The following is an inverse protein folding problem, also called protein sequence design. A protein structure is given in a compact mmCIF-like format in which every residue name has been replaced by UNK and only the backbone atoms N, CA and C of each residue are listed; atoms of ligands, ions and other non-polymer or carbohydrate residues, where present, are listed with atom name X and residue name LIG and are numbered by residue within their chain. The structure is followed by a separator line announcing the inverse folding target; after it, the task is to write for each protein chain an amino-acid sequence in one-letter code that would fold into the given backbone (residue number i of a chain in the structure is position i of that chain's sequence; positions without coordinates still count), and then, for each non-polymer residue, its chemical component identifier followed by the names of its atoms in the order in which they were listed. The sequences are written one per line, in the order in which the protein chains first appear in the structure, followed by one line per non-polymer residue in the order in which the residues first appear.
data_IF_079730890851
#
_entry.id   IF_079730890851
#
_cell.length_a   1.000
_cell.length_b   1.000
_cell.length_c   1.000
_cell.angle_alpha   90.00
_cell.angle_beta   90.00
_cell.angle_gamma   90.00
#
_symmetry.space_group_name_H-M   'P 1'
#
loop_
_entity.id
_entity.type
_entity.pdbx_description
1 polymer ?
#
# COMPACT_ATOMS: atom_id res chain seq x y z
N UNK A 1 19.61 -1.43 66.37
CA UNK A 1 20.00 -0.69 65.02
C UNK A 1 20.96 -1.95 64.80
N UNK A 2 20.74 -2.69 64.20
CA UNK A 2 22.22 -3.42 63.55
C UNK A 2 21.52 -3.72 61.73
N UNK A 3 22.04 -3.24 61.33
CA UNK A 3 22.02 -2.77 59.38
C UNK A 3 21.29 -4.24 58.51
N UNK A 4 20.91 -4.57 57.80
CA UNK A 4 20.86 -5.65 57.19
C UNK A 4 21.43 -5.83 56.22
N UNK A 5 21.85 -7.45 55.73
CA UNK A 5 22.79 -8.17 55.19
C UNK A 5 22.32 -7.76 53.51
N UNK A 6 23.02 -6.86 52.80
CA UNK A 6 22.87 -6.69 51.53
C UNK A 6 23.16 -7.86 50.83
N UNK A 7 23.12 -8.47 50.65
CA UNK A 7 22.76 -9.56 49.06
C UNK A 7 23.91 -9.08 48.03
N UNK A 8 24.71 -9.31 47.70
CA UNK A 8 25.43 -8.90 47.08
C UNK A 8 25.14 -9.90 45.26
N UNK A 9 24.27 -8.89 45.11
CA UNK A 9 23.99 -9.80 43.50
C UNK A 9 24.90 -9.28 42.44
N UNK A 10 25.57 -10.22 42.34
CA UNK A 10 26.78 -10.14 40.83
C UNK A 10 26.24 -9.65 39.87
N UNK A 11 27.19 -8.63 38.97
CA UNK A 11 26.75 -8.60 37.27
C UNK A 11 26.62 -9.56 36.51
N UNK A 12 25.49 -10.19 36.08
CA UNK A 12 25.42 -11.20 35.26
C UNK A 12 25.99 -10.25 33.69
N UNK A 13 27.33 -10.47 33.31
CA UNK A 13 27.52 -10.39 32.28
C UNK A 13 27.20 -10.48 30.81
N UNK A 14 26.29 -9.77 30.47
CA UNK A 14 25.09 -9.72 29.07
C UNK A 14 25.80 -10.37 28.09
N UNK A 15 25.24 -11.64 28.09
CA UNK A 15 26.06 -12.67 27.15
C UNK A 15 25.13 -12.07 25.59
N UNK A 16 25.53 -11.70 25.01
CA UNK A 16 24.56 -11.10 23.85
C UNK A 16 24.17 -12.52 23.09
N UNK A 17 22.72 -13.08 23.01
CA UNK A 17 21.90 -13.85 22.40
C UNK A 17 22.26 -13.91 20.86
N UNK A 18 22.78 -14.45 20.61
CA UNK A 18 23.84 -14.94 19.10
C UNK A 18 21.98 -15.70 18.93
N UNK A 19 20.96 -15.31 18.20
CA UNK A 19 20.30 -15.63 17.32
C UNK A 19 20.23 -15.75 15.55
N UNK A 20 19.36 -16.29 15.05
CA UNK A 20 19.66 -17.92 14.69
C UNK A 20 20.72 -18.15 13.56
N UNK A 21 21.21 -18.59 14.18
CA UNK A 21 22.71 -19.12 13.35
C UNK A 21 22.06 -20.81 12.18
N UNK A 22 20.41 -20.77 11.75
CA UNK A 22 19.45 -21.45 10.94
C UNK A 22 20.30 -21.30 9.60
N UNK A 23 20.05 -19.75 9.33
CA UNK A 23 20.13 -20.07 7.84
C UNK A 23 22.17 -19.48 7.39
N UNK A 24 22.88 -19.47 8.59
CA UNK A 24 24.29 -19.78 8.10
C UNK A 24 24.63 -21.00 8.06
N UNK A 25 23.96 -21.97 8.87
CA UNK A 25 24.19 -23.64 8.74
C UNK A 25 23.36 -23.54 7.92
N UNK A 26 22.51 -23.11 7.30
CA UNK A 26 22.21 -23.88 5.76
C UNK A 26 23.03 -23.80 4.49
N UNK A 27 23.05 -22.62 4.45
CA UNK A 27 24.21 -21.77 3.69
C UNK A 27 25.70 -22.79 4.02
N UNK A 28 26.12 -23.07 5.01
CA UNK A 28 27.30 -23.72 5.29
C UNK A 28 27.02 -25.60 4.99
N UNK A 29 26.29 -25.74 5.10
CA UNK A 29 25.55 -27.36 4.83
C UNK A 29 25.58 -27.62 3.29
N UNK A 30 25.40 -26.43 2.83
CA UNK A 30 25.00 -26.68 0.94
C UNK A 30 26.23 -26.13 0.44
N UNK A 31 27.01 -25.60 0.79
CA UNK A 31 28.48 -24.82 0.62
C UNK A 31 29.58 -25.83 0.73
N UNK A 32 29.49 -26.37 1.95
CA UNK A 32 30.59 -26.68 2.72
C UNK A 32 30.83 -28.71 2.53
N UNK A 33 29.86 -28.66 1.33
CA UNK A 33 30.16 -29.72 0.33
C UNK A 33 29.61 -31.43 1.14
N UNK A 34 28.78 -31.62 2.03
CA UNK A 34 28.38 -32.13 2.77
C UNK A 34 27.11 -33.05 1.63
N UNK A 35 26.45 -31.85 1.71
CA UNK A 35 25.49 -31.82 0.52
C UNK A 35 25.89 -32.23 -0.99
N UNK A 36 27.08 -32.56 -1.29
CA UNK A 36 27.67 -32.35 -2.65
C UNK A 36 28.18 -34.09 -2.35
N UNK A 37 29.00 -34.36 -1.06
CA UNK A 37 29.70 -35.45 -1.13
C UNK A 37 28.49 -36.35 -0.68
N UNK A 38 27.52 -36.44 -0.82
CA UNK A 38 26.79 -37.47 -1.66
C UNK A 38 26.73 -37.69 -2.59
N UNK A 39 27.20 -39.15 -3.59
CA UNK A 39 27.28 -39.65 -4.32
C UNK A 39 25.60 -39.61 -5.49
N UNK A 40 24.63 -39.05 -4.88
CA UNK A 40 23.28 -38.70 -5.43
C UNK A 40 23.56 -37.73 -5.93
N UNK A 41 23.83 -36.60 -5.47
CA UNK A 41 24.28 -35.57 -5.82
C UNK A 41 24.88 -34.57 -6.80
N UNK A 42 26.38 -35.63 -7.41
CA UNK A 42 26.47 -35.49 -8.46
C UNK A 42 25.95 -35.56 -9.47
N UNK A 43 24.61 -36.85 -9.58
CA UNK A 43 23.73 -36.80 -10.84
C UNK A 43 23.41 -35.68 -11.18
N UNK A 44 22.57 -34.68 -9.71
CA UNK A 44 22.23 -34.16 -10.01
C UNK A 44 22.94 -32.26 -10.06
N UNK A 45 23.48 -31.96 -9.94
CA UNK A 45 23.99 -30.80 -10.31
C UNK A 45 24.11 -29.87 -11.18
N UNK A 46 23.61 -30.78 -12.62
CA UNK A 46 22.93 -29.97 -13.32
C UNK A 46 21.51 -28.83 -13.57
N UNK A 47 20.67 -29.83 -12.53
CA UNK A 47 19.73 -29.22 -11.47
C UNK A 47 19.72 -28.50 -10.76
N UNK A 48 20.80 -28.19 -9.67
CA UNK A 48 20.82 -27.34 -8.86
C UNK A 48 21.62 -26.31 -9.77
N UNK A 49 22.82 -26.13 -10.61
CA UNK A 49 22.91 -24.99 -11.15
C UNK A 49 21.50 -24.65 -11.96
N UNK A 50 21.09 -24.92 -12.17
CA UNK A 50 19.70 -24.56 -12.41
C UNK A 50 19.03 -23.84 -11.97
N UNK A 51 18.49 -24.26 -10.48
CA UNK A 51 17.77 -23.53 -10.16
C UNK A 51 18.89 -22.26 -9.32
N UNK A 52 20.49 -22.41 -9.25
CA UNK A 52 21.03 -21.40 -9.14
C UNK A 52 20.93 -19.98 -10.32
N UNK A 53 20.72 -20.29 -11.50
CA UNK A 53 20.48 -19.82 -12.54
C UNK A 53 18.78 -18.71 -12.29
N UNK A 54 17.98 -19.39 -11.90
CA UNK A 54 16.80 -18.85 -11.39
C UNK A 54 16.46 -17.52 -10.40
N UNK A 55 17.32 -18.03 -9.24
CA UNK A 55 17.67 -17.22 -8.11
C UNK A 55 18.41 -16.13 -8.84
N UNK A 56 19.39 -16.29 -9.85
CA UNK A 56 20.21 -15.24 -10.16
C UNK A 56 19.47 -14.15 -11.07
N UNK A 57 18.78 -14.92 -11.64
CA UNK A 57 17.35 -14.23 -12.71
C UNK A 57 16.36 -13.90 -11.85
N UNK A 58 15.54 -14.13 -10.53
CA UNK A 58 15.16 -13.71 -10.02
C UNK A 58 15.57 -12.75 -9.46
N UNK A 59 17.01 -12.16 -8.69
CA UNK A 59 17.00 -11.44 -7.91
C UNK A 59 17.32 -10.38 -9.33
N UNK A 60 17.39 -10.19 -10.81
CA UNK A 60 18.23 -9.39 -11.57
C UNK A 60 16.53 -8.61 -11.86
N UNK A 61 15.70 -9.36 -12.07
CA UNK A 61 14.21 -8.86 -11.97
C UNK A 61 13.91 -8.60 -10.80
N UNK A 62 14.01 -8.13 -9.31
CA UNK A 62 13.64 -7.33 -8.55
C UNK A 62 14.59 -6.08 -8.78
N UNK A 63 15.60 -5.83 -9.06
CA UNK A 63 16.19 -4.48 -8.96
C UNK A 63 15.51 -3.62 -10.64
N UNK A 64 15.04 -4.45 -11.53
CA UNK A 64 14.51 -3.96 -12.50
C UNK A 64 13.11 -3.39 -11.75
N UNK A 65 12.25 -4.11 -11.08
CA UNK A 65 11.14 -3.67 -10.71
C UNK A 65 11.05 -2.88 -9.88
N UNK A 66 12.25 -2.34 -8.83
CA UNK A 66 12.31 -1.17 -7.50
C UNK A 66 12.34 -0.10 -8.91
N UNK A 67 12.65 -0.02 -10.41
CA UNK A 67 13.14 1.10 -11.04
C UNK A 67 11.73 1.37 -11.36
N UNK A 68 11.10 0.30 -12.16
CA UNK A 68 9.61 0.74 -12.38
C UNK A 68 8.58 0.98 -11.31
N UNK A 69 8.60 0.50 -10.11
CA UNK A 69 8.19 0.97 -9.01
C UNK A 69 8.09 2.49 -9.32
N UNK A 70 9.00 2.89 -8.91
CA UNK A 70 9.55 4.23 -8.91
C UNK A 70 8.94 5.34 -10.56
N UNK A 71 8.58 4.42 -11.43
CA UNK A 71 8.17 5.26 -12.41
C UNK A 71 7.04 4.81 -12.09
N UNK A 72 6.51 4.12 -12.37
CA UNK A 72 4.84 4.08 -12.00
C UNK A 72 4.29 4.83 -11.04
N UNK A 73 4.76 5.36 -9.94
CA UNK A 73 4.53 6.21 -8.87
C UNK A 73 4.85 8.18 -9.19
N UNK A 74 5.47 7.78 -10.03
CA UNK A 74 5.77 8.96 -10.90
C UNK A 74 4.69 9.83 -11.81
N UNK A 75 4.44 8.81 -12.70
CA UNK A 75 3.25 8.93 -13.47
C UNK A 75 2.19 8.68 -12.80
N UNK A 76 1.26 8.40 -11.61
CA UNK A 76 0.31 8.41 -10.87
C UNK A 76 0.08 9.73 -10.31
N UNK A 77 1.45 9.99 -9.39
CA UNK A 77 1.48 11.65 -9.35
C UNK A 77 0.62 12.56 -10.43
N UNK A 78 1.58 12.67 -11.61
CA UNK A 78 1.28 13.24 -12.66
C UNK A 78 -0.30 13.20 -12.83
N UNK A 79 -1.22 12.42 -13.05
CA UNK A 79 -2.35 11.83 -13.42
C UNK A 79 -3.12 12.52 -11.91
N UNK A 80 -2.99 12.40 -10.93
CA UNK A 80 -3.26 12.61 -9.76
C UNK A 80 -3.78 14.55 -9.73
N UNK A 81 -2.72 15.04 -10.30
CA UNK A 81 -2.12 16.47 -10.80
C UNK A 81 -3.67 16.71 -11.49
N UNK A 82 -3.54 16.43 -12.77
CA UNK A 82 -4.22 16.72 -13.68
C UNK A 82 -5.80 16.26 -12.95
N UNK A 83 -6.20 15.57 -12.58
CA UNK A 83 -7.42 15.61 -11.76
C UNK A 83 -7.86 16.26 -10.75
N UNK A 84 -6.80 16.61 -10.32
CA UNK A 84 -6.64 18.23 -8.80
C UNK A 84 -6.95 19.24 -9.96
N UNK A 85 -6.09 19.63 -10.98
CA UNK A 85 -6.40 20.72 -11.58
C UNK A 85 -7.74 20.63 -12.38
N UNK A 86 -8.26 19.96 -12.74
CA UNK A 86 -9.36 19.73 -13.41
C UNK A 86 -10.70 19.87 -12.78
N UNK A 87 -10.21 19.18 -11.42
CA UNK A 87 -11.87 19.22 -9.85
C UNK A 87 -11.58 20.99 -9.46
N UNK A 88 -10.37 20.71 -9.28
CA UNK A 88 -10.16 22.24 -8.76
C UNK A 88 -11.23 23.63 -9.93
N UNK A 89 -10.80 23.70 -11.10
CA UNK A 89 -10.91 24.35 -11.94
C UNK A 89 -12.52 24.36 -12.57
N UNK A 90 -12.81 22.77 -12.21
CA UNK A 90 -14.58 22.73 -12.77
C UNK A 90 -15.20 23.35 -11.39
N UNK A 91 -14.76 23.46 -10.20
CA UNK A 91 -15.22 23.68 -9.10
C UNK A 91 -15.62 25.01 -8.97
N UNK A 92 -14.46 26.07 -9.35
CA UNK A 92 -14.32 27.16 -9.53
C UNK A 92 -16.23 27.62 -10.23
N UNK A 93 -16.09 27.11 -11.55
CA UNK A 93 -17.19 27.24 -12.15
C UNK A 93 -18.58 27.12 -12.15
N UNK A 94 -18.32 25.67 -11.46
CA UNK A 94 -19.59 25.07 -10.52
C UNK A 94 -19.95 25.96 -8.72
N UNK A 95 -19.13 26.70 -8.48
CA UNK A 95 -19.73 27.62 -7.69
C UNK A 95 -20.38 28.78 -8.43
N UNK A 96 -19.71 29.64 -9.60
CA UNK A 96 -20.65 30.51 -9.96
C UNK A 96 -21.84 29.95 -10.85
N UNK A 97 -21.90 28.65 -10.88
CA UNK A 97 -23.43 28.06 -11.40
C UNK A 97 -24.48 27.45 -10.64
N UNK A 98 -23.87 27.34 -9.46
CA UNK A 98 -24.56 27.17 -7.61
C UNK A 98 -25.83 27.84 -7.59
N UNK A 99 -26.98 27.02 -7.97
CA UNK A 99 -28.22 27.48 -7.95
C UNK A 99 -28.40 28.16 -6.49
N UNK A 100 -27.89 28.41 -5.43
CA UNK A 100 -27.56 28.96 -3.90
C UNK A 100 -27.30 30.41 -4.06
N UNK A 101 -26.21 30.60 -4.79
CA UNK A 101 -25.56 31.77 -5.65
C UNK A 101 -26.08 32.36 -6.19
N UNK A 102 -26.80 31.69 -7.09
CA UNK A 102 -27.41 32.72 -8.09
C UNK A 102 -28.93 32.48 -7.97
N UNK A 103 -29.52 32.13 -6.54
CA UNK A 103 -30.69 32.26 -5.99
C UNK A 103 -30.32 33.88 -4.79
N UNK A 104 -28.69 33.85 -4.62
CA UNK A 104 -28.49 35.00 -3.68
C UNK A 104 -28.35 36.03 -4.40
N UNK A 105 -28.04 36.39 -5.79
CA UNK A 105 -27.41 37.41 -6.84
C UNK A 105 -29.00 37.74 -7.07
N UNK A 106 -29.99 36.70 -7.51
CA UNK A 106 -30.86 37.15 -8.14
C UNK A 106 -32.44 37.14 -6.85
N UNK A 107 -31.97 37.31 -5.35
CA UNK A 107 -32.51 37.76 -4.39
C UNK A 107 -33.43 39.35 -4.74
N UNK A 108 -31.99 40.10 -5.11
CA UNK A 108 -32.04 41.50 -5.49
C UNK A 108 -32.99 42.27 -6.41
N UNK A 109 -33.65 40.64 -6.86
CA UNK A 109 -34.27 41.28 -8.38
C UNK A 109 -35.86 40.36 -7.99
N UNK A 110 -36.09 39.89 -6.95
CA UNK A 110 -37.71 39.92 -6.89
C UNK A 110 -37.63 38.55 -6.92
N UNK A 111 -36.83 37.17 -7.90
CA UNK A 111 -36.93 35.80 -7.43
C UNK A 111 -36.72 35.26 -6.24
N UNK A 112 -37.71 34.32 -6.02
CA UNK A 112 -37.31 33.31 -4.62
C UNK A 112 -37.23 32.06 -5.58
N UNK A 113 -36.52 31.21 -4.68
CA UNK A 113 -36.05 29.89 -4.93
C UNK A 113 -37.46 28.92 -4.26
N UNK A 114 -38.08 28.33 -5.72
CA UNK A 114 -39.14 27.35 -5.22
C UNK A 114 -38.36 26.14 -4.40
N UNK A 115 -38.92 26.00 -2.95
CA UNK A 115 -38.51 25.04 -2.08
C UNK A 115 -39.94 23.75 -2.13
N UNK A 116 -40.88 23.76 -3.34
CA UNK A 116 -41.91 23.37 -3.36
C UNK A 116 -41.36 21.54 -4.10
N UNK A 117 -41.39 20.24 -3.57
CA UNK A 117 -40.72 19.22 -4.02
C UNK A 117 -41.49 18.71 -5.16
N UNK A 118 -40.77 18.36 -5.71
CA UNK A 118 -41.21 17.42 -7.35
C UNK A 118 -42.36 16.72 -6.92
N UNK A 119 -43.89 16.97 -6.98
CA UNK A 119 -44.94 16.30 -6.79
C UNK A 119 -45.07 15.41 -8.14
N UNK A 120 -44.74 14.10 -7.83
CA UNK A 120 -45.33 12.91 -8.88
C UNK A 120 -46.39 13.32 -9.59
N UNK A 121 -47.16 13.42 -10.15
CA UNK A 121 -48.78 13.88 -10.72
C UNK A 121 -49.00 12.20 -10.86
N UNK A 122 -49.81 11.14 -9.76
CA UNK A 122 -50.34 10.05 -10.07
C UNK A 122 -51.41 10.05 -10.69
N UNK A 123 -51.62 9.73 -11.43
CA UNK A 123 -53.08 9.65 -12.55
C UNK A 123 -53.94 9.01 -11.72
N UNK A 124 -54.80 9.11 -11.00
CA UNK A 124 -55.63 8.10 -10.73
C UNK A 124 -56.77 8.47 -11.13
N UNK A 125 -57.21 7.08 -12.27
CA UNK A 125 -58.42 7.27 -13.06
C UNK A 125 -59.42 6.50 -12.24
N UNK A 126 -60.18 7.70 -11.60
CA UNK A 126 -61.60 7.56 -11.49
C UNK A 126 -62.43 7.91 -12.43
N UNK A 127 -63.08 6.05 -12.62
CA UNK A 127 -63.84 5.69 -13.25
C UNK A 127 -65.59 6.80 -13.28
N UNK A 128 -65.51 6.99 -14.47
CA UNK A 128 -66.54 8.03 -14.09
C UNK A 128 -68.20 7.16 -14.03
N UNK A 129 -69.43 7.17 -13.66
CA UNK A 129 -70.54 6.66 -13.81
C UNK A 129 -71.22 5.87 -14.87
#
# INVERSE_FOLDING_TARGET
MSTPEVIEQQPKNGQMKKKPSFFLKIFHDILGGEFLAHQWSSRQAPFLLFIAGLCFLYIANIYYTERMIRQIDKTHREIKELQFEYTYGKSSVLFESKQTELARKLKNRGLKESVDPVVKIVLSQKSKP
#
